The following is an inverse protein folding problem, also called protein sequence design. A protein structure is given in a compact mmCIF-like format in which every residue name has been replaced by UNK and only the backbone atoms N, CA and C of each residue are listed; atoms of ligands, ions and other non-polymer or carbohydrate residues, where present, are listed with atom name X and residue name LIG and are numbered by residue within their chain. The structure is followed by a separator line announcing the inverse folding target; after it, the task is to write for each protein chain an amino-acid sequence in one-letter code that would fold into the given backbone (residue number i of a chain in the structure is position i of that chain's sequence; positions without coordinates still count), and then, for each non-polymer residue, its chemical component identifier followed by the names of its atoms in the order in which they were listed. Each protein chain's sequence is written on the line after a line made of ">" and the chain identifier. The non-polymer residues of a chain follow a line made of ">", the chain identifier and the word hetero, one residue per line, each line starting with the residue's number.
data_IF_606080563567
#
_entry.id   IF_606080563567
#
_cell.length_a   1.000
_cell.length_b   1.000
_cell.length_c   1.000
_cell.angle_alpha   90.00
_cell.angle_beta   90.00
_cell.angle_gamma   90.00
#
_symmetry.space_group_name_H-M   'P 1'
#
loop_
_entity.id
_entity.type
_entity.pdbx_description
1 polymer ?
#
# COMPACT_ATOMS: atom_id res chain seq x y z
N UNK A 1 4.20 10.99 -5.31
CA UNK A 1 3.23 11.62 -4.02
C UNK A 1 4.15 11.45 -3.18
N UNK A 2 3.77 11.74 -1.57
CA UNK A 2 4.24 11.45 -0.39
C UNK A 2 3.05 10.58 0.40
N UNK A 3 3.21 9.98 1.33
CA UNK A 3 2.33 9.03 2.27
C UNK A 3 1.16 9.93 2.72
N UNK A 4 1.45 11.48 2.88
CA UNK A 4 0.38 11.83 3.19
C UNK A 4 -0.69 12.37 1.94
N UNK A 5 -0.31 12.54 0.60
CA UNK A 5 -0.91 12.43 -0.44
C UNK A 5 -1.89 11.65 -0.62
N UNK A 6 -1.04 10.10 -0.22
CA UNK A 6 -1.32 8.96 -0.53
C UNK A 6 -2.59 8.22 0.53
N UNK A 7 -2.56 8.84 1.54
CA UNK A 7 -3.24 8.35 2.68
C UNK A 7 -4.92 9.25 2.20
N UNK A 8 -4.70 10.36 1.35
CA UNK A 8 -6.16 11.26 1.07
C UNK A 8 -6.71 10.53 -0.30
N UNK A 9 -5.89 9.96 -1.13
CA UNK A 9 -6.30 9.45 -1.99
C UNK A 9 -6.77 8.38 -1.80
N UNK A 10 -6.27 7.44 -1.26
CA UNK A 10 -6.88 6.27 -0.69
C UNK A 10 -8.37 6.38 0.32
N UNK A 11 -8.40 7.49 1.14
CA UNK A 11 -9.79 7.48 1.68
C UNK A 11 -10.73 8.33 0.47
N UNK A 12 -10.24 8.92 -0.22
CA UNK A 12 -11.16 9.20 -1.27
C UNK A 12 -11.65 8.62 -2.28
N UNK A 13 -11.07 7.14 -2.50
CA UNK A 13 -11.48 5.78 -2.83
C UNK A 13 -11.78 4.82 -2.37
N UNK A 14 -12.25 5.11 -0.91
CA UNK A 14 -12.77 4.73 0.12
C UNK A 14 -12.24 3.73 0.80
N UNK A 15 -10.78 3.50 0.56
CA UNK A 15 -10.01 2.32 1.11
C UNK A 15 -10.10 2.02 2.37
N UNK A 16 -10.15 1.06 3.13
CA UNK A 16 -10.28 1.38 4.60
C UNK A 16 -8.93 0.82 4.96
N UNK A 17 -8.48 1.56 5.99
CA UNK A 17 -6.94 1.76 6.35
C UNK A 17 -6.71 0.66 7.33
N UNK A 18 -7.14 -0.13 7.46
CA UNK A 18 -6.77 -1.86 7.96
C UNK A 18 -6.47 -2.96 6.82
N UNK A 19 -6.33 -2.24 5.54
CA UNK A 19 -5.64 -3.30 4.75
C UNK A 19 -4.54 -2.76 3.38
N UNK A 20 -3.58 -1.38 4.54
CA UNK A 20 -2.85 -0.76 4.48
C UNK A 20 -2.23 -0.13 5.35
N UNK A 21 -0.18 -0.37 5.56
CA UNK A 21 0.20 0.75 6.59
C UNK A 21 1.72 1.76 5.95
N UNK A 22 0.93 2.63 5.70
CA UNK A 22 2.10 3.53 5.41
C UNK A 22 3.25 3.88 6.39
N UNK A 23 3.33 3.09 7.37
CA UNK A 23 4.50 3.95 8.35
C UNK A 23 5.03 2.20 8.71
N UNK A 24 5.19 1.23 8.30
CA UNK A 24 5.70 0.12 8.25
C UNK A 24 5.15 -0.71 9.19
N UNK A 25 3.91 -0.71 9.83
CA UNK A 25 3.63 -1.44 10.71
C UNK A 25 3.15 -2.82 10.55
N UNK A 26 3.41 -3.67 10.95
CA UNK A 26 3.42 -5.28 10.61
C UNK A 26 2.28 -5.53 11.45
N UNK A 27 1.40 -4.87 11.88
CA UNK A 27 0.26 -5.54 12.79
C UNK A 27 -1.24 -5.69 12.11
N UNK A 28 -0.89 -5.73 10.48
CA UNK A 28 -2.17 -5.71 9.83
C UNK A 28 -1.99 -6.70 8.89
N UNK A 29 -2.87 -6.99 8.53
CA UNK A 29 -2.78 -8.38 6.83
C UNK A 29 -2.94 -7.44 5.55
N UNK A 30 -2.12 -7.22 4.58
CA UNK A 30 -2.38 -6.09 4.01
C UNK A 30 -1.02 -5.67 3.22
N UNK A 31 -1.22 -4.65 2.51
CA UNK A 31 -0.26 -3.64 1.71
C UNK A 31 0.60 -2.58 2.97
N UNK A 32 2.49 -3.24 2.79
CA UNK A 32 2.47 -2.25 3.98
C UNK A 32 3.85 -1.63 3.45
N UNK A 33 4.30 -0.60 3.75
CA UNK A 33 5.24 0.51 2.80
C UNK A 33 5.98 0.66 4.32
N UNK A 34 7.26 -0.16 3.56
CA UNK A 34 8.15 0.05 4.31
C UNK A 34 9.72 1.27 4.15
N UNK A 35 10.11 2.02 4.93
CA UNK A 35 11.44 3.07 4.27
C UNK A 35 12.56 1.91 5.45
N UNK A 36 13.74 2.19 4.41
CA UNK A 36 14.79 1.84 5.26
C UNK A 36 15.97 2.53 4.63
N UNK A 37 17.05 3.21 5.09
CA UNK A 37 18.23 3.96 4.82
C UNK A 37 17.97 4.16 3.42
N UNK A 38 16.89 5.00 2.83
CA UNK A 38 16.09 5.62 1.34
C UNK A 38 15.72 4.88 0.85
N UNK A 39 15.99 3.42 1.19
CA UNK A 39 15.09 2.36 0.53
C UNK A 39 14.06 1.90 0.38
N UNK A 40 12.82 2.32 -0.62
CA UNK A 40 11.07 2.04 0.00
C UNK A 40 10.98 0.69 -0.96
N UNK A 41 10.33 -0.19 0.23
CA UNK A 41 10.04 -1.30 -0.34
C UNK A 41 8.23 -1.44 -0.03
N UNK A 42 7.94 -2.11 -0.61
CA UNK A 42 6.14 -2.12 -0.33
C UNK A 42 6.12 -3.95 -0.77
N UNK A 43 5.14 -4.54 0.10
CA UNK A 43 5.05 -6.11 0.17
C UNK A 43 3.35 -6.24 0.81
N UNK A 44 3.00 -7.04 0.82
CA UNK A 44 1.86 -7.99 1.17
C UNK A 44 2.07 -8.79 2.53
N UNK A 45 1.73 -8.46 3.33
CA UNK A 45 1.80 -9.07 4.64
C UNK A 45 0.36 -9.85 4.90
N UNK A 46 0.74 -11.17 5.21
CA UNK A 46 -0.42 -12.06 5.71
C UNK A 46 -0.48 -12.16 7.43
N UNK A 47 -1.79 -12.79 7.43
CA UNK A 47 -1.92 -13.15 9.21
C UNK A 47 -0.89 -13.89 9.72
N UNK A 48 -0.24 -14.57 9.16
CA UNK A 48 0.79 -14.98 9.95
C UNK A 48 2.37 -14.32 9.89
N UNK A 49 2.78 -13.22 9.05
CA UNK A 49 3.57 -12.23 9.23
C UNK A 49 4.54 -12.54 8.42
N UNK A 50 3.95 -13.37 7.04
CA UNK A 50 4.71 -13.77 6.03
C UNK A 50 4.58 -13.09 5.00
N UNK A 51 5.62 -12.29 4.09
CA UNK A 51 5.93 -11.03 3.38
C UNK A 51 5.75 -11.77 2.05
N UNK A 52 5.07 -11.17 1.33
CA UNK A 52 5.12 -11.71 -0.25
C UNK A 52 4.88 -10.51 -1.67
N UNK A 53 4.64 -10.85 -2.49
CA UNK A 53 5.02 -9.87 -3.61
C UNK A 53 5.85 -8.24 -3.53
N UNK A 54 6.68 -8.83 -2.95
CA UNK A 54 8.00 -7.60 -2.49
C UNK A 54 8.57 -7.27 -3.39
N UNK A 55 8.18 -5.17 -3.47
CA UNK A 55 8.63 -4.49 -4.46
C UNK A 55 9.76 -3.55 -3.95
N UNK A 56 10.69 -3.45 -4.51
CA UNK A 56 11.35 -2.54 -3.88
C UNK A 56 11.53 -0.85 -5.46
N UNK A 57 11.95 0.05 -4.62
CA UNK A 57 11.14 1.54 -5.24
C UNK A 57 12.83 2.47 -4.63
N UNK A 58 13.47 3.22 -5.40
CA UNK A 58 14.60 4.03 -5.02
C UNK A 58 13.73 5.14 -4.23
N UNK A 59 12.74 5.44 -4.14
CA UNK A 59 11.76 6.90 -3.87
C UNK A 59 10.33 6.81 -2.82
N UNK A 60 9.85 7.54 -2.43
CA UNK A 60 8.91 7.48 -1.62
C UNK A 60 7.83 7.80 -3.07
N UNK A 61 8.02 8.82 -3.39
CA UNK A 61 7.41 8.49 -5.34
C UNK A 61 6.84 7.67 -6.07
N UNK A 62 7.92 6.73 -6.16
CA UNK A 62 7.21 5.73 -6.87
C UNK A 62 6.44 4.77 -5.90
N UNK A 63 7.32 4.26 -4.69
CA UNK A 63 6.74 3.73 -3.89
C UNK A 63 4.81 3.45 -3.68
N UNK A 64 4.70 4.97 -2.98
CA UNK A 64 3.65 5.63 -3.31
C UNK A 64 2.31 5.55 -4.81
N UNK A 65 3.00 5.61 -5.78
CA UNK A 65 2.31 5.29 -6.83
C UNK A 65 1.82 4.32 -7.04
N UNK A 66 2.95 3.43 -6.84
CA UNK A 66 2.60 1.61 -6.82
C UNK A 66 1.43 1.80 -6.20
N UNK A 67 1.28 1.89 -4.73
CA UNK A 67 0.44 1.30 -3.83
C UNK A 67 -0.73 2.15 -4.56
N UNK A 68 -0.87 3.17 -4.91
CA UNK A 68 -2.08 3.98 -5.29
C UNK A 68 -3.29 2.96 -6.57
N UNK A 69 -1.88 3.06 -7.85
CA UNK A 69 -2.34 2.12 -8.80
C UNK A 69 -2.71 0.30 -8.44
N UNK A 70 -2.16 -0.13 -7.42
CA UNK A 70 -2.70 -1.36 -6.87
C UNK A 70 -4.07 -1.34 -6.25
N UNK A 71 -4.32 0.27 -5.59
CA UNK A 71 -5.55 -0.35 -4.57
C UNK A 71 -6.93 0.28 -5.95
N UNK A 72 -6.39 1.54 -6.99
CA UNK A 72 -7.14 1.69 -7.95
C UNK A 72 -7.58 0.52 -8.88
N UNK A 73 -7.00 -0.26 -9.13
CA UNK A 73 -7.39 -1.69 -10.20
C UNK A 73 -8.01 -2.70 -9.27
N UNK A 74 -7.52 -2.49 -7.83
CA UNK A 74 -8.62 -3.27 -7.02
C UNK A 74 -10.27 -3.10 -6.89
N UNK A 75 -10.40 -1.87 -6.62
CA UNK A 75 -11.70 -0.94 -6.23
C UNK A 75 -12.43 -1.18 -7.77
N UNK A 76 -11.58 -0.83 -8.90
CA UNK A 76 -11.87 -1.27 -10.32
C UNK A 76 -12.67 -2.46 -10.57
N UNK A 77 -12.04 -2.92 -10.08
CA UNK A 77 -12.08 -4.80 -10.25
C UNK A 77 -13.22 -5.22 -9.35
N UNK A 78 -13.47 -4.93 -8.50
CA UNK A 78 -14.73 -5.28 -7.13
C UNK A 78 -15.60 -4.42 -7.45
N UNK A 79 -15.43 -3.21 -8.06
CA UNK A 79 -16.67 -2.43 -8.06
C UNK A 79 -17.57 -2.95 -9.02
N UNK A 80 -17.14 -3.11 -9.86
CA UNK A 80 -18.08 -4.09 -11.09
C UNK A 80 -18.93 -5.08 -10.87
N UNK A 81 -18.89 -5.71 -9.53
CA UNK A 81 -19.58 -6.78 -9.26
C UNK A 81 -21.47 -6.45 -8.62
N UNK A 82 -21.76 -4.90 -8.75
CA UNK A 82 -23.01 -4.24 -7.79
C UNK A 82 -23.96 -4.20 -9.15
#
# INVERSE_FOLDING_TARGET
>A
MNRNTLRKKLDELGVNSNFYSLEGHLSIAGIVLQESYGTWTVFDLDERGNKSDTRVFASEDAACHYIYLLFQEQVRLFGRSR
#
